data_IF_088592872768
#
_entry.id   IF_088592872768
#
_cell.length_a   1.000
_cell.length_b   1.000
_cell.length_c   1.000
_cell.angle_alpha   90.00
_cell.angle_beta   90.00
_cell.angle_gamma   90.00
#
_symmetry.space_group_name_H-M   'P 1'
#
loop_
_entity.id
_entity.type
_entity.pdbx_description
1 polymer ?
#
# COMPACT_ATOMS: atom_id res chain seq x y z
N UNK A 1 -21.92 -2.07 -2.20
CA UNK A 1 -21.46 -2.92 -3.44
C UNK A 1 -20.47 -3.74 -3.20
N UNK A 2 -20.88 -5.16 -3.58
CA UNK A 2 -19.58 -6.44 -3.15
C UNK A 2 -18.63 -6.00 -4.13
N UNK A 3 -17.35 -6.14 -3.06
CA UNK A 3 -16.01 -5.88 -3.43
C UNK A 3 -15.53 -6.97 -4.84
N UNK A 4 -15.64 -7.98 -5.03
CA UNK A 4 -15.57 -9.01 -5.89
C UNK A 4 -16.29 -8.69 -7.14
N UNK A 5 -17.86 -8.58 -6.80
CA UNK A 5 -18.32 -7.84 -7.99
C UNK A 5 -17.91 -6.57 -8.90
N UNK A 6 -17.37 -5.33 -8.11
CA UNK A 6 -16.87 -4.32 -8.32
C UNK A 6 -15.46 -5.39 -9.54
N UNK A 7 -14.37 -5.60 -8.72
CA UNK A 7 -13.23 -6.37 -8.77
C UNK A 7 -13.61 -6.76 -10.36
N UNK A 8 -14.81 -7.70 -10.94
CA UNK A 8 -15.16 -8.28 -11.95
C UNK A 8 -15.71 -7.23 -13.36
N UNK A 9 -15.77 -6.03 -12.51
CA UNK A 9 -16.17 -5.17 -13.60
C UNK A 9 -15.25 -4.49 -14.17
N UNK A 10 -14.67 -4.11 -13.12
CA UNK A 10 -13.33 -3.58 -13.08
C UNK A 10 -12.11 -4.19 -14.46
N UNK A 11 -12.21 -5.80 -14.05
CA UNK A 11 -11.80 -6.68 -15.27
C UNK A 11 -12.35 -6.22 -16.68
N UNK A 12 -13.66 -6.68 -16.80
CA UNK A 12 -14.08 -6.54 -18.16
C UNK A 12 -13.74 -5.10 -18.55
N UNK A 13 -13.52 -3.71 -17.74
CA UNK A 13 -13.75 -2.36 -18.04
C UNK A 13 -11.89 -2.25 -18.98
N UNK A 14 -11.17 -3.08 -18.03
CA UNK A 14 -9.75 -3.22 -18.29
C UNK A 14 -9.73 -3.85 -20.06
N UNK A 15 -10.38 -4.87 -20.03
CA UNK A 15 -10.11 -5.78 -21.10
C UNK A 15 -10.61 -5.20 -22.31
N UNK A 16 -11.45 -3.44 -22.78
CA UNK A 16 -11.67 -2.48 -23.49
C UNK A 16 -10.42 -1.66 -23.52
N UNK A 17 -10.11 -1.24 -22.32
CA UNK A 17 -9.41 0.35 -21.93
C UNK A 17 -7.64 0.04 -21.97
N UNK A 18 -7.60 -1.25 -21.87
CA UNK A 18 -5.98 -2.16 -21.70
C UNK A 18 -4.81 -1.29 -20.80
N UNK A 19 -5.52 -0.49 -19.57
CA UNK A 19 -5.38 0.40 -19.12
C UNK A 19 -4.15 -0.51 -17.82
N UNK A 20 -2.56 -0.22 -17.98
CA UNK A 20 -1.69 -0.68 -16.61
C UNK A 20 -1.99 -0.59 -15.15
N UNK A 21 -2.57 0.24 -15.00
CA UNK A 21 -2.70 0.87 -13.56
C UNK A 21 -4.12 -0.31 -13.08
N UNK A 22 -4.93 0.09 -14.08
CA UNK A 22 -6.39 -0.48 -14.05
C UNK A 22 -6.21 -2.13 -14.07
N UNK A 23 -5.16 -3.10 -14.64
CA UNK A 23 -5.01 -3.92 -15.04
C UNK A 23 -4.11 -4.63 -14.06
N UNK A 24 -3.13 -3.60 -13.50
CA UNK A 24 -2.19 -4.21 -12.23
C UNK A 24 -3.87 -4.26 -10.83
N UNK A 25 -4.69 -3.16 -10.49
CA UNK A 25 -5.56 -2.97 -9.50
C UNK A 25 -6.32 -4.48 -9.92
N UNK A 26 -6.85 -5.13 -10.83
CA UNK A 26 -7.38 -6.22 -11.17
C UNK A 26 -6.66 -7.46 -10.72
N UNK A 27 -5.22 -7.28 -10.92
CA UNK A 27 -4.18 -8.92 -10.75
C UNK A 27 -4.54 -8.91 -9.00
N UNK A 28 -4.34 -8.16 -8.30
CA UNK A 28 -4.45 -8.67 -7.34
C UNK A 28 -5.10 -9.77 -6.86
N UNK A 29 -4.79 -10.36 -5.37
CA UNK A 29 -5.73 -11.55 -5.30
C UNK A 29 -6.86 -11.08 -4.69
N UNK A 30 -7.67 -11.59 -4.29
CA UNK A 30 -9.09 -11.38 -3.98
C UNK A 30 -8.90 -10.57 -2.36
N UNK A 31 -8.35 -10.88 -1.74
CA UNK A 31 -8.11 -10.31 0.08
C UNK A 31 -7.17 -9.60 -0.08
N UNK A 32 -6.69 -9.14 -1.03
CA UNK A 32 -6.31 -7.90 -0.88
C UNK A 32 -6.90 -6.57 -1.61
N UNK A 33 -7.46 -6.76 -2.81
CA UNK A 33 -8.59 -5.79 -3.35
C UNK A 33 -9.37 -5.64 -2.37
N UNK A 34 -9.85 -7.21 -1.71
CA UNK A 34 -11.13 -6.71 -0.29
C UNK A 34 -10.40 -5.54 0.40
N UNK A 35 -9.95 -5.72 1.16
CA UNK A 35 -9.16 -5.22 2.27
C UNK A 35 -8.54 -3.55 1.05
N UNK A 36 -8.80 -3.53 0.70
CA UNK A 36 -8.28 -1.94 -0.29
C UNK A 36 -9.55 -1.12 -0.46
N UNK A 37 -10.65 -1.95 -0.80
CA UNK A 37 -11.98 -1.42 -1.45
C UNK A 37 -12.37 -1.44 -0.18
N UNK A 38 -12.54 -2.13 1.03
CA UNK A 38 -13.00 -1.76 2.10
C UNK A 38 -12.57 -0.61 2.68
N UNK A 39 -11.14 -0.31 2.74
CA UNK A 39 -10.18 0.68 3.16
C UNK A 39 -10.95 2.43 2.32
N UNK A 40 -11.07 2.52 0.94
CA UNK A 40 -11.23 2.97 0.21
C UNK A 40 -12.71 3.72 0.96
N UNK A 41 -13.54 2.74 1.35
CA UNK A 41 -15.18 2.89 1.38
C UNK A 41 -15.29 3.32 3.02
N UNK A 42 -14.49 2.58 4.14
CA UNK A 42 -14.87 2.93 5.62
C UNK A 42 -13.09 3.68 5.71
N UNK A 43 -12.37 4.00 5.39
CA UNK A 43 -11.11 4.56 5.91
C UNK A 43 -10.43 3.48 6.34
N UNK A 44 -8.73 4.16 6.47
CA UNK A 44 -7.98 2.41 7.42
C UNK A 44 -8.15 2.59 9.00
N UNK A 45 -8.32 1.64 9.61
CA UNK A 45 -8.46 1.41 10.59
C UNK A 45 -7.48 1.61 11.96
N UNK A 46 -7.70 3.45 12.18
CA UNK A 46 -6.67 3.50 13.04
C UNK A 46 -6.98 3.37 14.49
N UNK A 47 -6.06 3.27 15.28
CA UNK A 47 -6.37 2.95 16.85
C UNK A 47 -6.08 4.11 17.25
N UNK A 48 -6.80 5.06 18.53
CA UNK A 48 -6.59 6.13 19.67
C UNK A 48 -6.05 5.99 20.65
N UNK A 49 -5.15 6.20 20.98
CA UNK A 49 -5.02 6.28 22.78
C UNK A 49 -4.13 7.75 23.19
N UNK A 50 -4.83 8.03 24.62
CA UNK A 50 -4.42 8.92 25.11
C UNK A 50 -3.25 8.79 26.68
N UNK A 51 -1.72 8.77 26.51
CA UNK A 51 -1.12 8.98 27.29
C UNK A 51 -0.25 9.72 27.49
N UNK A 52 0.18 10.36 28.82
CA UNK A 52 1.11 11.03 29.38
C UNK A 52 0.35 12.51 28.97
N UNK A 53 -1.08 13.20 28.55
CA UNK A 53 -1.26 13.78 27.82
C UNK A 53 -0.90 14.17 26.40
N UNK A 54 -0.62 13.17 25.32
CA UNK A 54 -0.20 13.22 24.27
C UNK A 54 -1.74 12.43 24.09
N UNK A 55 -2.09 12.81 22.60
CA UNK A 55 -2.58 11.29 21.74
C UNK A 55 -2.27 10.81 20.31
N UNK A 56 -2.33 10.02 20.97
CA UNK A 56 -1.25 8.65 19.51
C UNK A 56 -2.55 8.45 19.05
N UNK A 57 -2.30 8.50 17.67
CA UNK A 57 -3.54 7.97 16.70
C UNK A 57 -2.18 6.63 15.51
N UNK A 58 -2.61 5.83 15.74
CA UNK A 58 -1.66 4.94 15.33
C UNK A 58 -1.91 3.45 14.69
N UNK A 59 -1.74 2.94 13.85
CA UNK A 59 -2.39 1.20 13.12
C UNK A 59 -1.36 0.38 14.05
N UNK A 60 -1.58 -0.81 14.46
CA UNK A 60 -0.93 -1.69 15.20
C UNK A 60 -0.50 -2.48 13.89
N UNK A 61 -0.12 -3.54 14.22
CA UNK A 61 0.68 -5.27 13.99
C UNK A 61 -0.43 -5.17 12.37
N UNK A 62 -1.81 -5.41 13.36
CA UNK A 62 -3.21 -6.46 12.54
C UNK A 62 -3.32 -5.63 11.60
N UNK A 63 -3.67 -3.80 12.00
CA UNK A 63 -3.83 -2.91 10.70
C UNK A 63 -3.15 -2.87 9.94
N UNK A 64 -1.26 -2.74 9.79
CA UNK A 64 -0.24 -2.65 8.35
C UNK A 64 -0.51 -3.59 8.22
N UNK A 65 -0.64 -4.82 8.77
CA UNK A 65 -0.34 -5.99 7.65
C UNK A 65 -0.84 -5.65 6.27
N UNK A 66 -2.11 -5.79 6.45
CA UNK A 66 -3.15 -5.73 5.26
C UNK A 66 -1.88 -4.72 4.05
N UNK A 67 -1.72 -3.28 4.96
CA UNK A 67 -0.98 -2.60 4.05
C UNK A 67 0.51 -3.45 3.77
N UNK A 68 1.16 -3.59 3.81
CA UNK A 68 2.50 -4.29 3.75
C UNK A 68 2.18 -5.13 2.66
N UNK A 69 1.36 -6.33 2.82
CA UNK A 69 1.04 -7.03 2.18
C UNK A 69 0.48 -6.16 0.52
N UNK A 70 -0.37 -5.50 0.77
CA UNK A 70 -0.96 -4.37 -0.47
C UNK A 70 0.57 -3.68 -1.23
N UNK A 71 1.87 -3.22 -0.08
CA UNK A 71 2.59 -2.98 -0.67
C UNK A 71 3.58 -3.97 -1.39
N UNK A 72 3.61 -5.22 -0.87
CA UNK A 72 4.18 -6.08 -1.38
C UNK A 72 3.66 -6.46 -3.29
N UNK A 73 2.36 -6.30 -3.20
CA UNK A 73 1.63 -6.56 -4.36
C UNK A 73 1.61 -5.48 -5.27
N UNK A 74 1.81 -4.10 -4.60
CA UNK A 74 2.73 -2.87 -5.60
C UNK A 74 3.88 -2.60 -6.38
N UNK A 75 4.96 -3.86 -5.78
CA UNK A 75 6.21 -3.75 -6.08
C UNK A 75 6.47 -3.93 -8.41
N UNK A 76 5.55 -4.66 -8.72
CA UNK A 76 6.06 -5.05 -9.98
C UNK A 76 5.32 -3.72 -10.91
N UNK A 77 4.29 -2.67 -10.63
CA UNK A 77 4.24 -2.00 -11.09
C UNK A 77 4.49 -0.97 -10.82
N UNK A 78 5.10 -0.47 -9.40
CA UNK A 78 6.11 0.55 -9.42
C UNK A 78 7.54 0.22 -10.20
N UNK A 79 7.84 -0.48 -10.14
CA UNK A 79 9.15 -0.88 -11.33
C UNK A 79 9.23 -0.54 -12.65
N UNK A 80 7.76 -1.43 -13.03
CA UNK A 80 7.48 -0.92 -14.07
C UNK A 80 7.07 0.34 -14.67
N UNK A 81 6.50 1.37 -13.72
CA UNK A 81 6.10 2.72 -14.00
C UNK A 81 8.20 3.58 -13.71
N UNK A 82 9.11 3.07 -12.55
CA UNK A 82 10.09 3.63 -12.37
C UNK A 82 10.76 4.68 -13.37
N UNK A 83 10.75 4.45 -14.90
CA UNK A 83 11.11 5.06 -15.79
C UNK A 83 10.89 6.05 -16.54
N UNK A 84 9.28 6.21 -16.42
CA UNK A 84 8.71 7.28 -16.73
C UNK A 84 8.50 8.48 -15.29
N UNK A 85 8.85 7.99 -14.09
CA UNK A 85 8.66 8.80 -12.88
C UNK A 85 9.73 9.45 -12.70
N UNK A 86 10.74 9.10 -13.63
CA UNK A 86 12.48 9.15 -13.19
C UNK A 86 12.38 10.85 -14.58
N UNK A 87 12.68 12.10 -14.52
CA UNK A 87 12.99 12.99 -15.69
C UNK A 87 14.09 11.86 -16.77
N UNK A 88 13.81 12.50 -17.41
CA UNK A 88 14.57 11.23 -18.87
C UNK A 88 16.62 11.60 -18.54
N UNK A 89 16.46 12.53 -18.15
CA UNK A 89 18.35 13.19 -17.98
C UNK A 89 18.70 12.17 -16.54
N UNK A 90 17.51 11.81 -15.77
CA UNK A 90 18.00 10.53 -14.47
C UNK A 90 17.56 9.08 -14.98
N UNK A 91 17.19 8.72 -16.36
CA UNK A 91 16.41 7.57 -16.35
C UNK A 91 17.73 6.36 -16.31
N UNK A 92 18.64 6.62 -16.34
CA UNK A 92 20.33 5.83 -15.92
C UNK A 92 20.48 5.60 -14.36
N UNK A 93 19.61 6.49 -13.54
CA UNK A 93 19.28 6.26 -12.45
C UNK A 93 18.10 4.86 -11.97
N UNK A 94 17.47 4.71 -12.58
CA UNK A 94 16.57 3.70 -12.51
C UNK A 94 16.84 2.38 -11.97
N UNK A 95 17.97 1.64 -12.28
CA UNK A 95 18.90 0.72 -11.70
C UNK A 95 19.76 0.48 -10.93
N UNK A 96 19.68 2.15 -10.30
CA UNK A 96 20.37 2.28 -9.08
C UNK A 96 18.92 2.37 -8.18
N UNK A 97 18.07 2.41 -8.44
CA UNK A 97 16.69 2.38 -7.29
C UNK A 97 16.17 1.78 -7.05
N UNK A 98 16.20 0.50 -8.13
CA UNK A 98 15.75 -0.77 -8.15
C UNK A 98 16.13 -1.64 -6.89
N UNK A 99 17.33 -1.92 -5.98
CA UNK A 99 17.78 -2.42 -4.71
C UNK A 99 16.62 -1.72 -3.89
N UNK A 100 16.40 -0.41 -4.04
CA UNK A 100 15.73 0.65 -2.66
C UNK A 100 14.16 0.22 -3.17
N UNK A 101 13.57 0.31 -3.85
CA UNK A 101 12.22 -0.51 -4.53
C UNK A 101 12.22 -1.66 -3.94
N UNK A 102 12.96 -2.56 -4.01
CA UNK A 102 12.69 -4.07 -3.64
C UNK A 102 12.98 -3.85 -1.80
N UNK A 103 13.41 -3.18 -1.35
CA UNK A 103 14.07 -3.27 -0.15
C UNK A 103 12.33 -2.95 0.75
N UNK A 104 12.02 -1.20 0.10
CA UNK A 104 10.65 -1.01 0.67
C UNK A 104 9.62 -2.14 0.22
N UNK A 105 9.55 -2.52 -0.92
CA UNK A 105 8.33 -3.22 -1.52
C UNK A 105 7.84 -4.48 -1.21
N UNK A 106 9.66 -5.38 -1.20
CA UNK A 106 9.69 -6.83 -0.32
C UNK A 106 10.35 -6.74 0.89
N UNK A 107 11.08 -6.61 1.03
CA UNK A 107 12.03 -7.11 2.04
C UNK A 107 11.68 -6.12 3.38
N UNK A 108 11.07 -5.14 3.27
CA UNK A 108 10.75 -4.47 4.73
C UNK A 108 9.05 -5.27 5.11
N UNK A 109 8.35 -4.99 3.74
CA UNK A 109 7.00 -5.96 3.86
C UNK A 109 7.13 -7.19 5.05
N UNK A 110 8.13 -7.98 4.30
CA UNK A 110 8.18 -9.49 4.84
C UNK A 110 8.53 -9.55 6.11
N UNK A 111 9.87 -8.46 6.69
CA UNK A 111 10.45 -8.22 8.10
C UNK A 111 9.62 -7.57 8.92
N UNK A 112 8.71 -6.78 8.57
CA UNK A 112 7.69 -5.86 9.31
C UNK A 112 6.59 -7.13 9.87
N UNK A 113 6.16 -7.93 8.97
CA UNK A 113 5.34 -8.94 9.31
C UNK A 113 5.94 -9.67 10.49
N UNK A 114 7.03 -10.03 10.53
CA UNK A 114 7.68 -11.13 11.31
C UNK A 114 8.18 -10.75 12.57
N UNK A 115 8.03 -9.30 12.91
CA UNK A 115 8.35 -9.04 14.42
C UNK A 115 7.26 -8.86 15.51
N UNK A 116 7.39 -9.41 16.54
CA UNK A 116 6.37 -9.23 17.19
C UNK A 116 5.20 -8.38 17.59
N UNK A 117 6.07 -6.77 17.50
CA UNK A 117 4.76 -5.63 17.86
C UNK A 117 5.58 -4.63 16.89
N UNK A 118 4.40 -4.01 15.78
CA UNK A 118 5.01 -2.71 15.58
C UNK A 118 3.90 -1.53 15.13
N UNK A 119 3.83 -0.33 15.79
CA UNK A 119 2.87 0.80 16.05
C UNK A 119 3.32 1.63 14.92
N UNK A 120 2.83 2.29 14.05
CA UNK A 120 3.07 3.48 13.55
C UNK A 120 1.81 4.20 13.35
N UNK A 121 2.06 5.81 13.50
CA UNK A 121 1.00 6.79 13.65
C UNK A 121 1.60 8.18 13.87
N UNK A 122 0.97 8.73 14.35
CA UNK A 122 0.88 10.58 14.80
C UNK A 122 1.05 10.68 16.20
N UNK A 123 2.13 11.36 16.67
CA UNK A 123 2.03 11.68 18.28
C UNK A 123 1.31 12.82 17.97
N UNK A 124 0.31 13.61 18.72
CA UNK A 124 -0.06 15.12 18.84
C UNK A 124 -0.44 15.55 20.69
N UNK A 125 0.29 16.39 20.47
CA UNK A 125 1.10 17.43 22.01
C UNK A 125 0.20 18.33 21.69
N UNK A 126 -0.38 18.58 23.09
CA UNK A 126 -1.30 19.92 23.22
C UNK A 126 -1.06 21.16 23.09
N UNK A 127 -1.61 22.19 22.27
CA UNK A 127 -1.03 23.35 22.37
C UNK A 127 -0.96 24.03 23.64
N UNK A 128 -0.12 24.53 23.95
CA UNK A 128 0.12 25.76 25.00
C UNK A 128 -0.56 26.76 25.18
#
# INVERSE_FOLDING_TARGET
MDALKLKSLLKTVNGQLQNEILGFIVSMNDQSFATFFDWLSNGIPMHIKIQNGHSYIYLDKEGIAPILKLLGDFHPIVLKMLPSLLPPEMAGLAGFLEPLIDMLFITWPECALLVQSFDLGLDLVPQN
#
